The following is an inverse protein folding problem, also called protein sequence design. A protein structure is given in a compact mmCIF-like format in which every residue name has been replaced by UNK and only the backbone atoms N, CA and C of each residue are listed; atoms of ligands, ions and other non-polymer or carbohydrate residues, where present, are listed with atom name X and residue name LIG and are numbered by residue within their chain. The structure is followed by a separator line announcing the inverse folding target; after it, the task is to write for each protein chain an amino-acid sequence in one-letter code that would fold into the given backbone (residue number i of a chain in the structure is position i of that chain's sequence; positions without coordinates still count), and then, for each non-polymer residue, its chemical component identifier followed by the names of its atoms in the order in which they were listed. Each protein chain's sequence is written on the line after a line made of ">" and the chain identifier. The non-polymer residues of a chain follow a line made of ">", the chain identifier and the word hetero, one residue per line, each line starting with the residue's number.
data_IF_087867092458
#
_entry.id   IF_087867092458
#
_cell.length_a   1.000
_cell.length_b   1.000
_cell.length_c   1.000
_cell.angle_alpha   90.00
_cell.angle_beta   90.00
_cell.angle_gamma   90.00
#
_symmetry.space_group_name_H-M   'P 1'
#
loop_
_entity.id
_entity.type
_entity.pdbx_description
1 polymer ?
#
# COMPACT_ATOMS: atom_id res chain seq x y z
N UNK A 1 -8.61 -22.61 5.07
CA UNK A 1 -7.73 -21.82 5.31
C UNK A 1 -7.81 -21.81 6.68
N UNK A 2 -6.98 -22.09 7.79
CA UNK A 2 -7.10 -21.63 8.76
C UNK A 2 -6.19 -20.37 9.33
N UNK A 3 -7.38 -19.27 9.76
CA UNK A 3 -6.27 -17.68 10.06
C UNK A 3 -5.87 -17.27 11.14
N UNK A 4 -4.74 -17.24 11.56
CA UNK A 4 -4.05 -17.53 12.86
C UNK A 4 -3.74 -15.98 13.14
N UNK A 5 -3.41 -15.17 11.91
CA UNK A 5 -3.12 -13.60 12.42
C UNK A 5 -3.83 -12.75 11.28
N UNK A 6 -3.63 -11.58 11.10
CA UNK A 6 -4.18 -10.43 10.39
C UNK A 6 -3.52 -10.66 9.23
N UNK A 7 -2.27 -10.87 8.27
CA UNK A 7 -1.43 -11.05 7.65
C UNK A 7 -2.41 -11.86 6.50
N UNK A 8 -2.58 -13.00 7.33
CA UNK A 8 -3.01 -13.94 6.78
C UNK A 8 -4.17 -14.02 6.31
N UNK A 9 -5.16 -12.88 6.54
CA UNK A 9 -6.34 -12.35 5.80
C UNK A 9 -6.12 -12.27 4.32
N UNK A 10 -7.06 -12.58 3.07
CA UNK A 10 -6.95 -12.74 2.26
C UNK A 10 -7.15 -11.14 1.51
N UNK A 11 -7.84 -10.23 1.90
CA UNK A 11 -8.05 -9.12 1.79
C UNK A 11 -6.62 -8.19 2.53
N UNK A 12 -6.34 -9.12 3.22
CA UNK A 12 -4.84 -8.20 3.93
C UNK A 12 -3.66 -8.38 2.45
N UNK A 13 -3.52 -9.49 2.14
CA UNK A 13 -2.77 -9.73 1.36
C UNK A 13 -3.06 -8.75 0.39
N UNK A 14 -4.50 -8.84 -0.55
CA UNK A 14 -4.66 -8.31 -1.72
C UNK A 14 -4.15 -6.92 -1.14
N UNK A 15 -4.69 -6.24 -0.31
CA UNK A 15 -4.08 -4.98 0.31
C UNK A 15 -2.65 -4.40 0.47
N UNK A 16 -2.11 -5.41 0.75
CA UNK A 16 -0.41 -5.66 0.69
C UNK A 16 0.12 -5.22 -0.88
N UNK A 17 -0.36 -6.05 -1.80
CA UNK A 17 -0.06 -6.31 -3.26
C UNK A 17 -0.80 -4.91 -3.89
N UNK A 18 -1.51 -4.43 -3.65
CA UNK A 18 -1.81 -3.23 -4.20
C UNK A 18 -1.11 -1.75 -3.50
N UNK A 19 -0.64 -2.28 -2.13
CA UNK A 19 0.38 -1.02 -2.06
C UNK A 19 1.39 -1.43 -2.40
N UNK A 20 2.44 -2.48 -2.87
CA UNK A 20 3.16 -2.92 -3.78
C UNK A 20 3.57 -2.00 -4.64
N UNK A 21 2.46 -2.14 -6.18
CA UNK A 21 2.06 -1.90 -7.40
C UNK A 21 1.56 -0.69 -7.43
N UNK A 22 1.28 0.76 -6.53
CA UNK A 22 1.14 2.03 -6.23
C UNK A 22 2.82 2.00 -6.37
N UNK A 23 3.48 1.55 -4.76
CA UNK A 23 4.89 1.99 -5.17
C UNK A 23 5.73 1.87 -5.80
N UNK A 24 5.41 0.98 -6.83
CA UNK A 24 6.33 0.70 -8.05
C UNK A 24 5.98 1.68 -9.12
N UNK A 25 4.36 2.09 -9.43
CA UNK A 25 4.53 3.17 -9.96
C UNK A 25 4.56 4.60 -9.66
N UNK A 26 4.50 4.50 -8.38
CA UNK A 26 5.13 6.20 -8.04
C UNK A 26 7.21 6.40 -8.80
N UNK A 27 7.31 4.94 -8.78
CA UNK A 27 8.79 4.94 -8.98
C UNK A 27 8.99 5.21 -10.46
N UNK A 28 8.11 5.29 -11.45
CA UNK A 28 8.08 5.35 -13.09
C UNK A 28 8.86 6.76 -13.15
N UNK A 29 9.89 7.39 -13.98
CA UNK A 29 10.63 8.25 -14.59
C UNK A 29 9.70 9.30 -14.78
N UNK A 30 8.69 9.32 -15.29
CA UNK A 30 7.79 10.71 -15.19
C UNK A 30 6.44 10.95 -14.60
N UNK A 31 6.05 9.57 -13.29
CA UNK A 31 5.36 9.70 -12.51
C UNK A 31 6.34 10.36 -11.25
N UNK A 32 7.85 9.90 -11.39
CA UNK A 32 8.28 10.26 -9.69
C UNK A 32 8.67 11.84 -9.73
N UNK A 33 8.60 12.33 -10.65
CA UNK A 33 9.11 13.70 -10.66
C UNK A 33 8.08 14.65 -10.26
N UNK A 34 6.93 14.28 -10.15
CA UNK A 34 5.74 15.03 -9.01
C UNK A 34 5.73 14.22 -8.08
N UNK A 35 6.54 15.24 -6.96
CA UNK A 35 6.74 14.63 -5.78
C UNK A 35 5.65 14.63 -4.64
N UNK A 36 4.90 15.43 -5.20
CA UNK A 36 3.39 15.85 -4.16
C UNK A 36 2.49 14.73 -4.40
N UNK A 37 2.01 14.30 -5.92
CA UNK A 37 1.27 13.52 -5.85
C UNK A 37 2.07 12.11 -5.68
N UNK A 38 3.27 11.41 -5.80
CA UNK A 38 3.97 10.28 -5.12
C UNK A 38 3.74 10.45 -3.68
N UNK A 39 3.90 11.65 -2.87
CA UNK A 39 4.10 10.97 -1.51
C UNK A 39 2.32 11.01 -1.13
N UNK A 40 1.48 12.14 -1.64
CA UNK A 40 0.04 11.71 -1.41
C UNK A 40 -0.40 10.21 -1.69
N UNK A 41 -0.10 9.50 -2.87
CA UNK A 41 -0.58 8.54 -2.99
C UNK A 41 -0.10 7.22 -2.06
N UNK A 42 1.27 7.45 -1.84
CA UNK A 42 1.69 6.51 -1.20
C UNK A 42 1.77 6.92 0.49
N UNK A 43 0.99 7.91 0.92
CA UNK A 43 0.42 8.10 2.46
C UNK A 43 -0.51 7.39 2.20
N UNK A 44 -1.94 7.50 1.16
CA UNK A 44 -3.24 7.27 1.40
C UNK A 44 -2.86 5.51 1.46
N UNK A 45 -2.07 5.05 0.63
CA UNK A 45 -1.62 3.67 0.14
C UNK A 45 -1.19 2.87 2.00
N UNK A 46 -0.50 3.92 2.51
CA UNK A 46 0.38 3.13 3.61
C UNK A 46 -0.68 3.03 4.77
N UNK A 47 -1.83 4.16 4.78
CA UNK A 47 -2.69 4.26 6.09
C UNK A 47 -3.56 3.02 5.50
N UNK A 48 -3.94 2.41 4.96
CA UNK A 48 -4.73 1.68 4.40
C UNK A 48 -4.19 -0.02 4.93
N UNK A 49 -2.79 -0.05 4.92
CA UNK A 49 -1.97 -1.32 5.27
C UNK A 49 -1.54 -1.38 6.87
N UNK A 50 -1.79 -0.36 7.56
CA UNK A 50 -1.71 -0.04 9.16
C UNK A 50 -2.83 0.77 9.28
N UNK A 51 -3.73 0.14 9.71
CA UNK A 51 -4.90 0.84 9.91
C UNK A 51 -4.36 0.67 11.80
N UNK A 52 -4.56 2.01 12.38
CA UNK A 52 -4.43 2.37 13.95
C UNK A 52 -4.55 1.19 14.71
N UNK A 53 -3.79 0.56 15.25
CA UNK A 53 -3.94 -0.09 16.09
C UNK A 53 -4.57 0.56 17.56
N UNK A 54 -5.77 0.54 17.75
CA UNK A 54 -6.14 1.02 19.34
C UNK A 54 -6.08 0.30 20.23
#
# INVERSE_FOLDING_TARGET
>A
MKIYRFEDLDIWQEVRELCKSIRELTKKKDFSKDFKLCSQINSASGSIMDPVKY
#
